data_IF_270240431666
#
_entry.id   IF_270240431666
#
_cell.length_a   1.000
_cell.length_b   1.000
_cell.length_c   1.000
_cell.angle_alpha   90.00
_cell.angle_beta   90.00
_cell.angle_gamma   90.00
#
_symmetry.space_group_name_H-M   'P 1'
#
loop_
_entity.id
_entity.type
_entity.pdbx_description
1 polymer ?
#
# COMPACT_ATOMS: atom_id res chain seq x y z
N UNK A 1 6.77 21.03 -19.77
CA UNK A 1 6.27 21.16 -19.07
C UNK A 1 5.65 20.28 -17.78
N UNK A 2 6.34 19.94 -17.19
CA UNK A 2 5.41 19.11 -16.16
C UNK A 2 3.90 19.45 -14.89
N UNK A 3 2.76 18.88 -16.21
CA UNK A 3 1.79 19.47 -15.42
C UNK A 3 1.41 19.16 -13.90
N UNK A 4 0.97 19.33 -12.88
CA UNK A 4 0.54 19.31 -11.78
C UNK A 4 -0.70 19.04 -11.54
N UNK A 5 -1.81 18.20 -12.20
CA UNK A 5 -2.73 17.85 -11.91
C UNK A 5 -3.53 17.79 -10.54
N UNK A 6 -2.42 17.18 -9.43
CA UNK A 6 -3.10 17.05 -7.94
C UNK A 6 -3.30 18.55 -7.11
N UNK A 7 -4.45 18.84 -6.59
CA UNK A 7 -4.48 19.58 -5.29
C UNK A 7 -3.92 19.30 -4.15
N UNK A 8 -3.57 18.42 -3.71
CA UNK A 8 -2.85 17.72 -2.88
C UNK A 8 -1.22 17.81 -2.67
N UNK A 9 -0.56 17.32 -4.50
CA UNK A 9 0.38 17.97 -4.52
C UNK A 9 0.92 19.34 -4.40
N UNK A 10 -0.12 19.97 -5.06
CA UNK A 10 0.18 21.53 -5.32
C UNK A 10 0.10 22.04 -4.09
N UNK A 11 -0.77 21.80 -2.83
CA UNK A 11 -1.19 22.07 -1.36
C UNK A 11 0.60 22.05 -1.01
N UNK A 12 1.22 20.44 -1.38
CA UNK A 12 2.18 20.14 -0.34
C UNK A 12 3.69 20.59 -0.78
N UNK A 13 3.97 21.05 -2.14
CA UNK A 13 4.79 21.53 -2.80
C UNK A 13 5.01 23.27 -2.57
N UNK A 14 3.56 23.73 -1.93
CA UNK A 14 3.69 25.46 -1.82
C UNK A 14 4.04 25.45 -0.37
N UNK A 15 3.94 24.23 0.25
CA UNK A 15 4.36 24.39 1.59
C UNK A 15 5.64 23.71 1.94
N UNK A 16 6.05 23.72 1.00
CA UNK A 16 8.10 22.89 1.50
C UNK A 16 8.89 24.13 1.26
N UNK A 17 8.22 25.02 -0.24
CA UNK A 17 8.36 26.01 -0.12
C UNK A 17 9.93 25.70 -1.44
N UNK A 18 9.79 24.79 -2.08
CA UNK A 18 10.82 24.01 -3.08
C UNK A 18 9.64 23.75 -4.51
N UNK A 19 10.39 24.09 -5.36
CA UNK A 19 10.04 23.53 -6.99
C UNK A 19 10.16 22.03 -6.92
N UNK A 20 8.80 21.43 -7.90
CA UNK A 20 8.73 20.13 -7.86
C UNK A 20 9.64 19.62 -8.56
N UNK A 21 10.52 20.11 -9.25
CA UNK A 21 12.01 19.14 -10.52
C UNK A 21 12.71 20.66 -10.64
N UNK A 22 14.12 20.58 -10.40
CA UNK A 22 15.29 21.67 -11.08
C UNK A 22 15.83 20.96 -11.91
N UNK A 23 15.64 21.17 -13.28
CA UNK A 23 16.20 20.88 -14.43
C UNK A 23 17.49 21.58 -14.65
N UNK A 24 18.50 21.49 -15.70
CA UNK A 24 18.14 19.81 -15.85
C UNK A 24 18.78 18.77 -15.29
N UNK A 25 19.46 18.94 -13.98
CA UNK A 25 19.93 17.39 -13.07
C UNK A 25 18.79 16.97 -12.67
N UNK A 26 17.55 17.65 -12.12
CA UNK A 26 16.63 16.12 -11.57
C UNK A 26 15.92 16.16 -13.22
N UNK A 27 15.51 14.89 -12.65
CA UNK A 27 14.39 13.75 -13.71
C UNK A 27 13.41 12.98 -13.07
N UNK A 28 13.05 13.88 -11.95
CA UNK A 28 11.80 12.88 -11.23
C UNK A 28 11.33 13.83 -10.31
N UNK A 29 10.22 14.37 -10.45
CA UNK A 29 9.48 15.63 -9.33
C UNK A 29 10.10 15.03 -8.19
N UNK A 30 10.00 15.73 -6.68
CA UNK A 30 10.17 15.55 -5.20
C UNK A 30 9.53 16.50 -4.46
N UNK A 31 8.46 15.57 -3.52
CA UNK A 31 8.04 16.67 -2.51
C UNK A 31 8.64 16.69 -0.94
N UNK A 32 9.45 17.60 -0.44
CA UNK A 32 9.58 17.30 0.72
C UNK A 32 8.78 17.81 1.27
N UNK A 33 8.94 17.34 2.91
CA UNK A 33 7.73 17.03 3.90
C UNK A 33 8.94 17.54 4.83
N UNK A 34 8.34 17.83 6.20
CA UNK A 34 9.13 17.66 7.37
C UNK A 34 9.14 16.40 8.41
N UNK A 35 8.46 15.30 7.49
CA UNK A 35 8.55 14.41 9.01
C UNK A 35 8.24 13.13 8.44
N UNK A 36 8.48 11.93 8.96
CA UNK A 36 7.87 10.70 8.23
C UNK A 36 6.34 10.63 8.79
N UNK A 37 5.62 10.94 10.25
CA UNK A 37 4.54 11.10 9.28
C UNK A 37 3.87 11.78 8.74
N UNK A 38 4.21 13.05 8.26
CA UNK A 38 3.75 13.97 7.76
C UNK A 38 3.73 13.47 5.91
N UNK A 39 4.68 12.53 5.61
CA UNK A 39 4.71 11.72 4.70
C UNK A 39 3.80 10.66 4.53
N UNK A 40 3.29 10.25 5.33
CA UNK A 40 2.32 8.93 5.82
C UNK A 40 1.06 10.06 5.03
N UNK A 41 0.82 11.22 5.85
CA UNK A 41 -0.25 11.71 5.68
C UNK A 41 -0.76 12.53 4.18
N UNK A 42 0.68 13.09 3.42
CA UNK A 42 0.52 13.69 2.45
C UNK A 42 0.13 12.58 1.01
N UNK A 43 0.79 10.75 1.60
CA UNK A 43 0.53 10.07 0.77
C UNK A 43 -0.98 9.53 0.67
N UNK A 44 -1.56 9.51 2.07
CA UNK A 44 -3.19 9.30 2.77
C UNK A 44 -4.03 10.06 1.94
N UNK A 45 -3.83 11.42 1.59
CA UNK A 45 -5.03 12.34 0.77
C UNK A 45 -4.32 12.38 -0.64
N UNK A 46 -2.91 12.04 -1.01
CA UNK A 46 -2.95 11.85 -2.14
C UNK A 46 -3.57 10.10 -3.07
N UNK A 47 -3.85 9.14 -2.27
CA UNK A 47 -4.39 7.99 -2.35
C UNK A 47 -6.23 8.44 -2.29
N UNK A 48 -6.53 8.84 -1.69
CA UNK A 48 -7.94 9.48 -1.67
C UNK A 48 -8.24 10.26 -2.51
N UNK A 49 -7.57 11.33 -2.95
CA UNK A 49 -7.67 11.83 -4.43
C UNK A 49 -7.66 10.78 -5.33
N UNK A 50 -6.71 10.26 -5.28
CA UNK A 50 -6.64 9.59 -6.77
C UNK A 50 -7.78 8.25 -6.72
N UNK A 51 -8.10 7.82 -5.42
CA UNK A 51 -9.57 7.01 -5.57
C UNK A 51 -10.62 7.32 -5.88
N UNK A 52 -11.26 8.94 -5.68
CA UNK A 52 -11.67 9.86 -6.28
C UNK A 52 -12.06 10.15 -7.12
N UNK A 53 -10.56 9.89 -8.24
CA UNK A 53 -11.23 10.29 -9.91
C UNK A 53 -10.81 9.16 -10.32
N UNK A 54 -10.49 7.50 -9.99
CA UNK A 54 -10.50 6.36 -10.17
C UNK A 54 -11.25 5.63 -9.40
N UNK A 55 -12.18 5.25 -9.80
CA UNK A 55 -13.22 4.23 -8.98
C UNK A 55 -12.84 2.72 -10.00
N UNK A 56 -12.88 1.81 -9.44
CA UNK A 56 -12.64 0.31 -10.05
C UNK A 56 -10.98 0.26 -10.52
N UNK A 57 -10.09 1.44 -9.67
CA UNK A 57 -8.82 1.59 -9.96
C UNK A 57 -8.17 -0.25 -9.60
N UNK A 58 -6.67 0.13 -10.26
CA UNK A 58 -5.56 -0.97 -9.47
C UNK A 58 -4.67 -0.89 -8.83
N UNK A 59 -4.84 -1.26 -7.30
CA UNK A 59 -3.40 -0.98 -6.88
C UNK A 59 -2.89 -2.16 -5.98
N UNK A 60 -1.75 -1.76 -5.76
CA UNK A 60 -0.72 -2.15 -5.25
C UNK A 60 -0.19 -1.34 -4.23
N UNK A 61 -0.48 -1.76 -2.79
CA UNK A 61 0.28 -0.65 -1.68
C UNK A 61 1.66 -2.07 -0.78
N UNK A 62 2.61 -1.32 -0.01
CA UNK A 62 3.57 -1.83 0.61
C UNK A 62 3.09 -2.33 1.84
N UNK A 63 3.76 -3.15 2.48
CA UNK A 63 3.60 -3.94 3.94
C UNK A 63 4.80 -3.36 4.35
N UNK A 64 4.90 -4.08 5.45
CA UNK A 64 5.94 -3.75 6.88
C UNK A 64 5.75 -2.36 7.71
N UNK A 65 6.84 -1.76 7.88
CA UNK A 65 6.53 -0.39 8.99
C UNK A 65 6.67 0.95 8.39
N UNK A 66 7.11 0.93 6.89
CA UNK A 66 6.97 2.04 6.11
C UNK A 66 5.68 2.65 5.68
N UNK A 67 4.57 2.17 5.60
CA UNK A 67 3.78 2.50 5.68
C UNK A 67 2.36 2.83 6.61
N UNK A 68 3.07 2.40 8.22
CA UNK A 68 2.47 2.81 9.04
C UNK A 68 1.35 4.26 9.18
N UNK A 69 2.43 5.11 9.11
CA UNK A 69 1.28 6.40 9.00
C UNK A 69 0.39 6.32 8.04
N UNK A 70 0.81 5.87 6.54
CA UNK A 70 -0.04 6.34 5.85
C UNK A 70 -1.39 5.39 5.97
N UNK A 71 -1.36 4.13 6.69
CA UNK A 71 -2.14 2.96 7.01
C UNK A 71 -3.37 3.94 7.93
N UNK A 72 -2.87 4.51 8.94
CA UNK A 72 -3.11 5.27 10.54
C UNK A 72 -4.10 6.62 9.68
N UNK A 73 -3.42 7.10 8.67
CA UNK A 73 -3.61 8.56 7.97
C UNK A 73 -5.42 7.74 7.65
N UNK A 74 -5.53 6.97 6.64
CA UNK A 74 -6.28 6.91 5.23
C UNK A 74 -7.42 6.02 6.34
N UNK A 75 -7.31 5.22 7.37
CA UNK A 75 -8.28 4.51 7.83
C UNK A 75 -8.93 5.74 9.09
N UNK A 76 -7.98 6.62 9.46
CA UNK A 76 -8.52 7.45 10.30
C UNK A 76 -9.93 8.53 9.34
N UNK A 77 -9.14 9.10 8.56
CA UNK A 77 -9.94 9.43 7.08
C UNK A 77 -10.92 9.00 6.95
N UNK A 78 -11.05 7.79 6.45
CA UNK A 78 -12.11 6.98 5.95
C UNK A 78 -13.10 6.61 7.24
N UNK A 79 -12.78 6.35 8.20
CA UNK A 79 -13.52 6.42 9.47
C UNK A 79 -14.15 7.26 9.50
N UNK A 80 -13.68 9.05 9.81
CA UNK A 80 -14.23 9.56 10.07
C UNK A 80 -14.60 10.39 8.70
N UNK A 81 -14.91 10.10 7.57
CA UNK A 81 -15.63 11.30 6.50
C UNK A 81 -16.37 11.52 7.16
N UNK A 82 -17.71 11.78 7.45
CA UNK A 82 -18.75 12.18 7.65
C UNK A 82 -18.61 13.25 9.19
N UNK A 83 -17.60 13.39 9.17
CA UNK A 83 -17.39 14.61 10.37
C UNK A 83 -16.80 15.69 10.35
N UNK A 84 -17.36 16.95 10.79
CA UNK A 84 -16.88 17.69 10.42
C UNK A 84 -15.46 18.37 11.14
N UNK A 85 -14.88 17.79 11.17
CA UNK A 85 -13.40 17.68 11.57
C UNK A 85 -12.68 16.93 10.93
N UNK A 86 -12.67 15.97 10.19
CA UNK A 86 -12.55 15.06 9.14
C UNK A 86 -12.70 15.82 7.66
N UNK A 87 -13.54 16.43 7.47
CA UNK A 87 -14.24 17.23 6.55
C UNK A 87 -12.95 18.40 6.11
N UNK A 88 -12.84 19.08 7.26
CA UNK A 88 -11.78 20.68 7.27
C UNK A 88 -10.63 19.89 6.92
N UNK A 89 -9.97 18.90 7.67
CA UNK A 89 -8.88 18.35 6.78
C UNK A 89 -8.66 18.21 5.93
N UNK A 90 -9.69 17.04 5.05
CA UNK A 90 -9.48 16.85 3.44
C UNK A 90 -9.66 18.17 3.03
N UNK A 91 -10.32 18.99 3.09
CA UNK A 91 -10.49 20.41 2.10
C UNK A 91 -9.04 21.10 2.45
N UNK A 92 -8.49 21.36 3.39
CA UNK A 92 -7.50 21.90 3.90
C UNK A 92 -6.27 21.12 2.54
N UNK A 93 -6.45 19.73 2.95
CA UNK A 93 -5.37 18.51 2.20
C UNK A 93 -5.58 18.72 0.95
N UNK A 94 -6.55 19.49 -0.08
CA UNK A 94 -6.55 19.60 -1.32
C UNK A 94 -7.77 18.26 -1.81
N UNK A 95 -8.21 17.13 -1.10
CA UNK A 95 -9.46 16.33 -1.04
C UNK A 95 -10.67 16.59 -1.33
N UNK A 96 -11.68 16.37 -1.85
CA UNK A 96 -13.24 16.63 -1.85
C UNK A 96 -13.78 16.04 -1.03
N UNK A 97 -14.14 16.47 0.14
CA UNK A 97 -14.93 15.53 1.32
C UNK A 97 -16.59 15.35 0.74
N UNK A 98 -16.62 16.02 0.16
CA UNK A 98 -18.24 15.73 -0.52
C UNK A 98 -18.20 14.47 -1.77
N UNK A 99 -17.27 14.33 -1.66
CA UNK A 99 -17.01 12.95 -2.63
C UNK A 99 -16.30 11.60 -2.10
N UNK A 100 -16.99 10.84 -1.38
CA UNK A 100 -16.62 9.50 -0.78
C UNK A 100 -16.02 8.77 -1.87
N UNK A 101 -14.26 8.24 -1.50
CA UNK A 101 -13.66 7.56 -2.52
C UNK A 101 -14.25 5.70 -2.53
N UNK A 102 -14.44 5.62 -3.81
CA UNK A 102 -15.42 4.14 -3.73
C UNK A 102 -14.24 3.04 -3.39
N UNK A 103 -13.52 3.27 -2.16
CA UNK A 103 -12.86 1.68 -2.09
C UNK A 103 -13.02 0.15 -2.43
N UNK A 104 -14.09 -0.04 -2.28
CA UNK A 104 -14.87 -1.38 -2.03
C UNK A 104 -14.39 -1.33 -4.08
N UNK A 105 -14.66 -0.82 -4.67
CA UNK A 105 -14.62 -0.92 -6.49
C UNK A 105 -13.57 -1.41 -6.65
N UNK A 106 -12.37 -1.01 -6.19
CA UNK A 106 -10.77 -0.83 -6.17
C UNK A 106 -10.22 -2.75 -6.14
N UNK A 107 -9.12 -2.89 -7.58
CA UNK A 107 -9.04 -3.96 -7.43
C UNK A 107 -7.36 -3.79 -6.85
N UNK A 108 -7.18 -5.21 -5.74
CA UNK A 108 -6.09 -5.44 -5.31
C UNK A 108 -5.15 -6.24 -5.59
N UNK A 109 -3.77 -5.94 -5.96
CA UNK A 109 -2.90 -6.73 -6.09
C UNK A 109 -1.49 -6.86 -4.58
N UNK A 110 -1.33 -7.88 -4.07
CA UNK A 110 -0.18 -8.43 -3.63
C UNK A 110 1.44 -8.07 -4.37
N UNK A 111 1.83 -7.18 -3.68
CA UNK A 111 3.30 -7.35 -4.18
C UNK A 111 4.47 -8.44 -3.75
N UNK A 112 4.24 -8.67 -2.84
CA UNK A 112 5.61 -10.05 -2.13
C UNK A 112 4.85 -10.78 -1.15
N UNK A 113 5.32 -12.12 -1.10
CA UNK A 113 5.22 -13.03 0.27
C UNK A 113 6.43 -13.23 0.25
N UNK A 114 7.08 -14.26 1.94
CA UNK A 114 7.74 -14.57 1.84
C UNK A 114 7.22 -16.28 1.46
N UNK A 115 7.73 -17.30 0.58
CA UNK A 115 7.74 -18.34 0.69
C UNK A 115 8.55 -19.18 1.05
N UNK A 116 8.27 -20.48 1.49
CA UNK A 116 6.79 -20.82 1.81
C UNK A 116 6.37 -20.54 3.27
N UNK A 117 5.77 -19.37 3.40
CA UNK A 117 5.40 -18.88 5.06
C UNK A 117 4.19 -19.70 5.18
N UNK A 118 3.21 -19.69 5.77
CA UNK A 118 1.85 -20.18 6.67
C UNK A 118 1.09 -18.81 6.17
N UNK A 119 0.07 -18.93 5.56
CA UNK A 119 -0.85 -17.49 5.10
C UNK A 119 -0.91 -16.96 6.12
N UNK A 120 -1.74 -17.41 7.36
CA UNK A 120 -2.13 -17.06 8.87
C UNK A 120 -1.51 -16.56 9.66
N UNK A 121 -0.28 -17.20 9.33
CA UNK A 121 1.14 -16.24 10.30
C UNK A 121 1.21 -14.99 10.19
N UNK A 122 1.53 -14.12 11.47
CA UNK A 122 1.71 -12.60 11.55
C UNK A 122 2.83 -12.21 11.03
N UNK A 123 3.85 -13.03 10.20
CA UNK A 123 4.76 -12.39 9.78
C UNK A 123 4.01 -12.67 8.27
N UNK A 124 3.62 -13.28 7.46
CA UNK A 124 2.65 -13.27 6.21
C UNK A 124 2.37 -11.98 5.62
N UNK A 125 2.72 -11.53 4.71
CA UNK A 125 2.15 -10.15 4.18
C UNK A 125 0.70 -10.63 3.62
N UNK A 126 0.38 -12.09 2.95
CA UNK A 126 -1.06 -11.98 2.97
C UNK A 126 -1.89 -11.76 4.35
N UNK A 127 -1.30 -12.13 5.63
CA UNK A 127 -1.73 -12.17 6.67
C UNK A 127 -2.14 -10.21 6.80
N UNK A 128 -0.72 -9.74 6.74
CA UNK A 128 -0.74 -8.34 6.98
C UNK A 128 -1.77 -7.82 6.03
N UNK A 129 -1.74 -8.07 4.28
CA UNK A 129 -2.79 -7.59 3.51
C UNK A 129 -4.35 -7.24 4.06
N UNK A 130 -4.58 -8.76 4.67
CA UNK A 130 -5.90 -8.79 4.85
C UNK A 130 -6.58 -8.12 5.77
N UNK A 131 -5.63 -8.00 7.17
CA UNK A 131 -5.52 -7.27 7.98
C UNK A 131 -6.00 -5.77 8.00
N UNK A 132 -5.38 -5.03 7.21
CA UNK A 132 -4.12 -3.71 7.04
C UNK A 132 -5.21 -2.35 6.48
N UNK A 133 -5.11 -3.67 4.86
CA UNK A 133 -6.16 -3.10 3.64
C UNK A 133 -7.37 -3.85 3.47
N UNK A 134 -8.09 -4.92 3.66
CA UNK A 134 -9.03 -5.42 3.10
C UNK A 134 -9.91 -5.04 4.23
N UNK A 135 -9.19 -5.49 5.39
CA UNK A 135 -10.67 -4.99 6.62
C UNK A 135 -10.46 -3.83 6.78
N UNK A 136 -8.60 -3.25 7.09
CA UNK A 136 -8.79 -2.01 7.99
C UNK A 136 -9.14 -0.82 6.79
N UNK A 137 -9.30 -0.84 5.38
CA UNK A 137 -9.49 -0.12 4.36
C UNK A 137 -11.03 0.19 3.98
N UNK A 138 -11.60 -1.38 4.07
CA UNK A 138 -12.78 -1.57 3.71
C UNK A 138 -12.84 -2.09 2.31
N UNK A 139 -11.88 -2.53 1.51
CA UNK A 139 -11.60 -3.53 0.04
C UNK A 139 -12.38 -4.77 0.02
N UNK A 140 -13.13 -4.73 -1.06
CA UNK A 140 -13.48 -6.02 -1.19
C UNK A 140 -12.64 -7.15 -1.58
N UNK A 141 -12.90 -8.56 -0.85
CA UNK A 141 -11.74 -9.53 -0.61
C UNK A 141 -12.02 -10.15 -2.06
N UNK A 142 -12.88 -10.04 -2.64
CA UNK A 142 -13.37 -10.49 -3.99
C UNK A 142 -12.53 -10.35 -4.69
N UNK A 143 -12.10 -8.85 -4.85
CA UNK A 143 -11.19 -8.06 -6.12
C UNK A 143 -9.88 -8.19 -5.67
N UNK A 144 -9.27 -9.06 -4.72
CA UNK A 144 -8.18 -9.10 -3.91
C UNK A 144 -7.13 -10.47 -4.73
N UNK A 145 -5.98 -10.06 -5.82
CA UNK A 145 -4.99 -11.11 -6.21
C UNK A 145 -4.01 -10.78 -5.02
N UNK A 146 -4.31 -12.30 -3.74
CA UNK A 146 -3.21 -12.35 -2.99
C UNK A 146 -2.30 -13.50 -2.83
N UNK A 147 -1.02 -13.33 -2.41
CA UNK A 147 0.02 -14.65 -2.62
C UNK A 147 -0.41 -15.81 -1.51
N UNK A 148 -0.87 -16.67 -2.09
CA UNK A 148 -1.67 -17.14 -0.96
C UNK A 148 -0.41 -18.88 -1.15
N UNK A 149 0.89 -18.51 0.12
CA UNK A 149 1.91 -20.14 -0.15
C UNK A 149 0.75 -21.47 0.17
N UNK A 150 -0.06 -21.09 0.79
CA UNK A 150 -0.73 -22.56 0.85
C UNK A 150 -1.07 -23.38 0.00
N UNK A 151 -1.21 -22.55 -1.08
CA UNK A 151 -2.29 -22.87 -2.48
C UNK A 151 -1.30 -22.70 -3.86
N UNK A 152 -0.41 -21.40 -3.98
CA UNK A 152 0.48 -21.36 -4.74
C UNK A 152 1.67 -21.93 -4.58
N UNK A 153 2.15 -22.81 -6.04
CA UNK A 153 2.95 -23.64 -6.26
C UNK A 153 3.40 -24.87 -5.55
N UNK A 154 2.01 -25.28 -5.18
CA UNK A 154 1.68 -26.80 -4.48
C UNK A 154 1.09 -27.85 -5.22
N UNK A 155 1.40 -29.08 -5.56
CA UNK A 155 0.58 -30.11 -5.85
C UNK A 155 -1.08 -30.07 -5.53
N UNK A 156 -1.90 -30.57 -6.23
CA UNK A 156 -3.25 -30.57 -5.29
C UNK A 156 -3.58 -31.52 -4.39
N UNK A 157 -3.75 -30.93 -3.13
CA UNK A 157 -4.28 -31.50 -2.29
C UNK A 157 -2.83 -32.09 -1.14
N UNK A 158 -2.38 -31.19 -1.37
CA UNK A 158 -0.52 -31.38 -0.86
C UNK A 158 -0.80 -30.29 -0.11
N UNK A 159 -0.62 -30.28 1.55
CA UNK A 159 0.15 -29.15 2.41
C UNK A 159 1.45 -28.24 2.52
N UNK A 160 1.78 -27.69 2.64
CA UNK A 160 3.35 -27.22 3.23
C UNK A 160 3.61 -28.04 3.76
N UNK A 161 3.01 -28.91 5.08
CA UNK A 161 3.76 -29.95 5.91
C UNK A 161 4.42 -30.84 4.78
N UNK A 162 3.28 -31.33 3.84
CA UNK A 162 4.12 -32.12 2.93
C UNK A 162 5.02 -32.47 2.31
N UNK A 163 5.27 -30.58 2.05
CA UNK A 163 6.65 -30.50 0.97
C UNK A 163 7.85 -30.35 2.10
N UNK A 164 7.67 -29.41 3.30
CA UNK A 164 8.57 -28.93 4.33
C UNK A 164 8.28 -29.68 6.14
N UNK A 165 7.99 -31.00 5.93
CA UNK A 165 7.58 -31.51 7.32
C UNK A 165 8.37 -31.07 7.97
N UNK A 166 9.83 -30.84 8.27
CA UNK A 166 10.67 -30.32 9.34
C UNK A 166 10.18 -28.96 9.26
N UNK A 167 10.32 -28.02 8.39
CA UNK A 167 9.70 -26.59 8.60
C UNK A 167 11.20 -25.66 8.71
N UNK A 168 12.32 -26.48 7.56
CA UNK A 168 13.44 -25.97 8.35
C UNK A 168 14.03 -25.96 6.75
N UNK A 169 14.60 -24.71 6.85
CA UNK A 169 15.60 -23.53 5.76
C UNK A 169 16.40 -23.80 5.86
N UNK A 170 17.19 -24.44 4.46
CA UNK A 170 18.23 -24.38 4.70
C UNK A 170 18.91 -23.29 3.85
N UNK A 171 19.43 -22.26 5.44
CA UNK A 171 20.36 -21.15 4.81
C UNK A 171 21.36 -21.37 4.08
N UNK A 172 22.23 -22.66 4.41
CA UNK A 172 23.02 -22.80 3.44
C UNK A 172 23.36 -22.47 1.57
N UNK A 173 22.25 -22.55 1.27
CA UNK A 173 21.86 -22.23 0.02
C UNK A 173 22.37 -20.73 -0.50
N UNK A 174 22.19 -19.86 0.44
CA UNK A 174 22.50 -18.38 0.32
C UNK A 174 24.48 -18.61 -0.32
N UNK A 175 25.09 -19.60 0.02
CA UNK A 175 26.46 -19.38 -0.14
C UNK A 175 27.20 -20.97 -0.97
N UNK A 176 26.08 -21.60 -1.19
CA UNK A 176 26.34 -23.11 -1.82
C UNK A 176 26.19 -22.83 -3.25
N UNK A 177 26.96 -22.92 -4.15
CA UNK A 177 27.25 -22.43 -5.57
C UNK A 177 26.12 -23.84 -5.93
N UNK A 178 25.21 -23.60 -6.69
CA UNK A 178 24.52 -25.10 -7.71
C UNK A 178 25.42 -26.00 -8.70
N UNK A 179 25.22 -27.20 -7.91
CA UNK A 179 26.08 -28.12 -8.74
C UNK A 179 24.71 -28.70 -9.70
N UNK A 180 25.22 -28.70 -11.39
CA UNK A 180 24.81 -29.86 -12.14
C UNK A 180 24.96 -31.04 -11.73
N UNK A 181 23.60 -31.88 -11.93
CA UNK A 181 24.01 -33.53 -11.91
C UNK A 181 24.57 -33.66 -13.14
#
# INVERSE_FOLDING_TARGET
MHTNDSQVESIAIRASGMELMYPPWEKTGAIVVESFPALGRLASLRFLEWVQRNPGGVVSLPTGKTPEFFIKWTRRFLDGWKTAETSRELEAGGVDPSIIPDIKSLRFVQIDEFYPVEPGHHNSFHHYVNRYYIEGFGLDADRALLIDCSRIGLPAGLGLDAVWPDSTVDLSLRLRHARTE
#
